data_IF_276534727071
#
_entry.id   IF_276534727071
#
_cell.length_a   1.000
_cell.length_b   1.000
_cell.length_c   1.000
_cell.angle_alpha   90.00
_cell.angle_beta   90.00
_cell.angle_gamma   90.00
#
_symmetry.space_group_name_H-M   'P 1'
#
loop_
_entity.id
_entity.type
_entity.pdbx_description
1 polymer ?
#
# COMPACT_ATOMS: atom_id res chain seq x y z
N UNK A 1 7.70 2.14 -3.31
CA UNK A 1 7.43 2.73 -5.18
C UNK A 1 6.43 1.83 -5.97
N UNK A 2 7.34 0.71 -6.48
CA UNK A 2 6.58 0.05 -7.73
C UNK A 2 5.13 -0.11 -7.53
N UNK A 3 4.30 -0.07 -6.11
CA UNK A 3 3.08 -0.45 -6.04
C UNK A 3 2.34 0.71 -6.48
N UNK A 4 2.59 1.69 -5.38
CA UNK A 4 2.34 3.22 -5.48
C UNK A 4 2.04 3.47 -7.41
N UNK A 5 3.15 3.17 -8.10
CA UNK A 5 3.55 3.60 -9.60
C UNK A 5 2.05 3.12 -10.34
N UNK A 6 2.21 1.46 -9.89
CA UNK A 6 1.24 0.76 -11.02
C UNK A 6 0.29 0.78 -10.38
N UNK A 7 -0.41 1.88 -9.72
CA UNK A 7 -1.65 1.49 -9.09
C UNK A 7 -2.52 3.06 -10.08
N UNK A 8 -0.91 3.94 -9.71
CA UNK A 8 -1.50 4.98 -10.62
C UNK A 8 -1.41 4.69 -12.38
N UNK A 9 -0.93 4.01 -13.15
CA UNK A 9 -1.10 3.24 -14.33
C UNK A 9 -1.92 2.75 -14.26
N UNK A 10 -2.67 1.70 -13.09
CA UNK A 10 -3.61 0.96 -13.60
C UNK A 10 -5.44 2.12 -13.48
N UNK A 11 -5.30 2.81 -13.04
CA UNK A 11 -6.23 4.04 -13.04
C UNK A 11 -6.34 4.73 -14.21
N UNK A 12 -5.11 4.65 -15.69
CA UNK A 12 -4.77 5.97 -16.73
C UNK A 12 -5.12 4.49 -17.61
N UNK A 13 -4.90 3.79 -17.37
CA UNK A 13 -4.96 2.58 -19.12
C UNK A 13 -6.16 2.04 -19.04
N UNK A 14 -7.06 2.25 -20.46
CA UNK A 14 -8.38 1.71 -20.93
C UNK A 14 -8.22 0.40 -21.03
N UNK A 15 -7.02 -0.46 -21.61
CA UNK A 15 -6.81 -1.66 -22.08
C UNK A 15 -7.04 -2.54 -20.82
N UNK A 16 -7.43 -3.98 -21.03
CA UNK A 16 -7.32 -4.58 -20.06
C UNK A 16 -5.83 -5.42 -19.78
N UNK A 17 -5.09 -5.54 -20.97
CA UNK A 17 -3.89 -5.82 -20.56
C UNK A 17 -2.96 -5.38 -20.07
N UNK A 18 -2.56 -3.93 -20.36
CA UNK A 18 -2.42 -2.76 -19.40
C UNK A 18 -2.39 -3.07 -17.91
N UNK A 19 -4.20 -3.16 -17.76
CA UNK A 19 -4.45 -2.92 -16.51
C UNK A 19 -4.20 -4.40 -15.68
N UNK A 20 -4.27 -5.56 -16.33
CA UNK A 20 -3.36 -6.92 -15.85
C UNK A 20 -2.13 -7.19 -15.04
N UNK A 21 -1.46 -5.97 -16.54
CA UNK A 21 0.22 -5.90 -15.95
C UNK A 21 0.36 -4.80 -14.87
N UNK A 22 -0.53 -3.62 -15.07
CA UNK A 22 -0.22 -3.34 -13.32
C UNK A 22 -0.66 -3.85 -12.17
N UNK A 23 -1.94 -4.52 -11.97
CA UNK A 23 -2.48 -5.48 -11.28
C UNK A 23 -1.35 -6.67 -10.57
N UNK A 24 -0.29 -6.99 -11.73
CA UNK A 24 0.41 -8.24 -11.52
C UNK A 24 1.52 -7.49 -10.58
N UNK A 25 2.29 -6.43 -11.02
CA UNK A 25 2.84 -5.27 -9.87
C UNK A 25 2.48 -4.83 -8.83
N UNK A 26 0.99 -4.11 -8.44
CA UNK A 26 0.85 -4.26 -7.73
C UNK A 26 0.37 -5.11 -6.83
N UNK A 27 -0.21 -6.48 -6.94
CA UNK A 27 0.04 -7.47 -6.28
C UNK A 27 1.49 -8.10 -5.61
N UNK A 28 2.34 -7.88 -6.44
CA UNK A 28 3.89 -7.86 -5.98
C UNK A 28 4.51 -7.53 -4.73
N UNK A 29 3.94 -5.94 -4.98
CA UNK A 29 4.72 -4.78 -4.38
C UNK A 29 3.98 -4.69 -3.24
N UNK A 30 2.66 -5.26 -3.21
CA UNK A 30 1.72 -5.58 -1.76
C UNK A 30 2.64 -6.59 -0.81
N UNK A 31 2.86 -7.58 -1.61
CA UNK A 31 3.24 -9.12 -1.22
C UNK A 31 4.32 -8.91 -0.45
N UNK A 32 5.50 -7.92 -1.06
CA UNK A 32 6.89 -7.40 -0.65
C UNK A 32 6.34 -7.16 0.65
N UNK A 33 5.91 -5.67 0.28
CA UNK A 33 5.89 -5.17 1.50
C UNK A 33 5.33 -5.47 2.96
N UNK A 34 4.19 -6.49 2.50
CA UNK A 34 3.80 -7.33 3.84
C UNK A 34 4.53 -8.19 4.38
N UNK A 35 5.37 -8.99 3.60
CA UNK A 35 6.61 -10.10 4.04
C UNK A 35 7.70 -9.39 4.55
N UNK A 36 8.20 -8.23 4.04
CA UNK A 36 8.88 -7.62 4.75
C UNK A 36 9.13 -7.09 6.03
N UNK A 37 7.93 -6.47 5.74
CA UNK A 37 7.15 -5.78 7.17
C UNK A 37 7.16 -6.43 8.62
N UNK A 38 6.62 -7.57 8.09
CA UNK A 38 6.14 -8.86 8.97
C UNK A 38 7.86 -9.64 9.51
N UNK A 39 8.94 -9.92 8.40
CA UNK A 39 10.25 -9.92 9.10
C UNK A 39 11.12 -8.68 9.86
N UNK A 40 10.89 -7.74 9.56
CA UNK A 40 11.21 -6.69 10.24
C UNK A 40 10.80 -7.14 11.70
N UNK A 41 9.33 -7.17 11.54
CA UNK A 41 8.96 -6.59 13.22
C UNK A 41 8.91 -8.02 14.03
N UNK A 42 8.97 -8.62 13.15
CA UNK A 42 9.61 -10.33 13.98
C UNK A 42 11.02 -10.35 14.41
N UNK A 43 12.10 -9.62 13.62
CA UNK A 43 13.43 -9.23 14.08
C UNK A 43 13.94 -8.58 15.52
N UNK A 44 12.69 -7.26 15.49
CA UNK A 44 12.90 -6.49 16.30
C UNK A 44 12.40 -6.92 17.45
N UNK A 45 11.29 -7.75 17.83
CA UNK A 45 10.84 -8.23 18.79
C UNK A 45 11.59 -9.82 19.80
N UNK A 46 11.30 -9.52 21.01
CA UNK A 46 11.78 -11.12 21.66
C UNK A 46 10.95 -11.95 21.06
N UNK A 47 11.43 -13.11 21.81
CA UNK A 47 10.61 -14.59 21.08
C UNK A 47 8.96 -14.75 21.66
N UNK A 48 9.21 -13.83 23.10
CA UNK A 48 7.75 -13.71 23.66
C UNK A 48 6.79 -13.21 23.03
N UNK A 49 7.11 -11.90 22.42
CA UNK A 49 6.21 -11.53 22.49
C UNK A 49 5.79 -10.92 20.84
N UNK A 50 6.45 -11.97 19.78
CA UNK A 50 6.20 -12.49 18.78
C UNK A 50 4.72 -12.53 18.39
N UNK A 51 4.28 -13.15 18.85
CA UNK A 51 2.83 -13.71 18.83
C UNK A 51 2.09 -12.09 18.71
N UNK A 52 2.41 -11.20 20.04
CA UNK A 52 1.57 -9.69 19.71
C UNK A 52 1.88 -9.07 18.66
N UNK A 53 3.10 -9.13 18.63
CA UNK A 53 3.47 -8.06 17.27
C UNK A 53 2.90 -8.62 15.99
N UNK A 54 3.24 -10.08 15.86
CA UNK A 54 2.14 -10.26 14.52
C UNK A 54 1.03 -10.20 14.41
N UNK A 55 -0.04 -10.30 15.50
CA UNK A 55 -0.98 -10.12 15.38
C UNK A 55 -2.03 -8.97 15.16
N UNK A 56 -0.89 -8.06 15.90
CA UNK A 56 -1.39 -6.07 16.03
C UNK A 56 -0.99 -6.09 14.67
N UNK A 57 0.15 -6.31 13.86
CA UNK A 57 0.68 -6.04 12.47
C UNK A 57 -0.70 -6.64 11.53
N UNK A 58 -0.87 -8.18 11.74
CA UNK A 58 -1.84 -8.35 10.91
C UNK A 58 -3.00 -7.93 10.81
N UNK A 59 -3.65 -7.78 11.98
CA UNK A 59 -5.08 -6.62 12.87
C UNK A 59 -4.92 -5.29 12.32
N UNK A 60 -4.11 -5.03 11.97
CA UNK A 60 -4.30 -2.99 11.37
C UNK A 60 -3.57 -3.13 10.53
N UNK A 61 -3.13 -4.40 9.77
CA UNK A 61 -3.31 -4.48 8.14
C UNK A 61 -4.80 -4.85 7.52
N UNK A 62 -5.40 -5.80 8.26
CA UNK A 62 -6.30 -6.35 7.64
C UNK A 62 -7.81 -5.10 7.96
N UNK A 63 -7.81 -4.10 9.10
CA UNK A 63 -8.42 -3.20 9.12
C UNK A 63 -8.29 -2.08 8.11
N UNK A 64 -7.24 -1.55 7.21
CA UNK A 64 -6.54 -1.27 6.02
C UNK A 64 -7.40 -1.81 5.01
N UNK A 65 -7.36 -3.26 4.62
CA UNK A 65 -8.15 -3.58 3.81
C UNK A 65 -9.92 -3.39 3.78
N UNK A 66 -10.07 -3.36 4.72
CA UNK A 66 -11.61 -3.32 5.06
C UNK A 66 -11.65 -1.53 4.44
N UNK A 67 -11.33 -0.67 5.32
CA UNK A 67 -11.24 0.58 4.97
C UNK A 67 -11.18 1.08 3.89
N UNK A 68 -9.99 -0.17 2.62
CA UNK A 68 -9.74 1.15 1.45
C UNK A 68 -10.75 0.60 0.66
N UNK A 69 -11.98 -0.37 0.49
CA UNK A 69 -13.15 -0.39 -0.38
C UNK A 69 -13.72 0.75 -0.19
N UNK A 70 -14.31 0.63 1.36
CA UNK A 70 -15.02 2.10 1.78
C UNK A 70 -14.96 3.49 1.80
N UNK A 71 -13.70 3.47 1.55
CA UNK A 71 -12.73 5.14 1.36
C UNK A 71 -12.92 5.12 -0.05
N UNK A 72 -12.60 4.03 -1.05
CA UNK A 72 -12.63 4.20 -2.12
C UNK A 72 -13.84 4.84 -2.75
N UNK A 73 -15.47 3.94 -2.38
CA UNK A 73 -16.41 4.44 -2.67
C UNK A 73 -17.06 5.92 -2.42
N UNK A 74 -16.57 6.23 -0.95
CA UNK A 74 -16.76 7.14 0.01
C UNK A 74 -16.13 8.44 -1.67
N UNK A 75 -14.74 8.22 -1.98
CA UNK A 75 -14.30 9.18 -2.54
C UNK A 75 -15.21 9.36 -3.96
N UNK A 76 -14.77 7.95 -4.94
CA UNK A 76 -16.10 7.93 -5.74
C UNK A 76 -17.52 8.71 -6.31
N UNK A 77 -18.11 8.66 -4.74
CA UNK A 77 -19.40 9.55 -4.49
C UNK A 77 -19.23 11.08 -4.44
N UNK A 78 -18.30 11.78 -3.99
CA UNK A 78 -17.86 13.08 -3.80
C UNK A 78 -16.90 13.67 -4.68
N UNK A 79 -16.65 12.47 -5.59
CA UNK A 79 -15.08 12.90 -6.91
C UNK A 79 -16.52 13.64 -8.12
N UNK A 80 -16.51 14.31 -8.60
CA UNK A 80 -17.11 14.82 -9.89
C UNK A 80 -16.09 13.87 -10.82
N UNK A 81 -16.86 14.20 -11.59
CA UNK A 81 -15.99 12.89 -12.78
C UNK A 81 -15.23 13.86 -14.04
N UNK A 82 -14.19 14.90 -13.07
CA UNK A 82 -13.43 15.42 -13.84
C UNK A 82 -11.95 14.56 -14.38
N UNK A 83 -12.20 14.52 -15.53
CA UNK A 83 -11.14 13.81 -16.21
C UNK A 83 -11.33 12.10 -16.11
N UNK A 84 -11.34 11.63 -17.41
CA UNK A 84 -11.90 10.09 -17.06
C UNK A 84 -10.60 9.48 -16.58
N UNK A 85 -9.91 9.27 -15.93
CA UNK A 85 -8.98 8.65 -14.85
C UNK A 85 -9.78 8.70 -13.68
N UNK A 86 -9.31 7.29 -13.27
CA UNK A 86 -9.97 6.73 -11.94
C UNK A 86 -9.57 7.63 -10.68
N UNK A 87 -10.21 9.02 -10.57
CA UNK A 87 -9.72 9.43 -9.02
C UNK A 87 -8.75 9.24 -7.63
N UNK A 88 -9.58 7.61 -7.96
CA UNK A 88 -9.27 7.02 -6.48
C UNK A 88 -7.75 6.53 -6.72
N UNK A 89 -7.48 5.91 -7.83
CA UNK A 89 -6.06 5.05 -8.42
C UNK A 89 -5.12 6.03 -8.13
N UNK A 90 -5.45 7.46 -8.66
CA UNK A 90 -4.25 8.52 -8.42
C UNK A 90 -4.16 8.71 -6.76
N UNK A 91 -5.50 9.01 -6.04
CA UNK A 91 -5.61 9.66 -4.54
C UNK A 91 -4.63 8.12 -3.65
N UNK A 92 -5.13 7.12 -3.80
CA UNK A 92 -4.69 5.79 -3.24
C UNK A 92 -2.57 5.39 -3.70
N UNK A 93 -2.45 5.66 -4.96
CA UNK A 93 -1.30 5.52 -5.27
C UNK A 93 -0.06 6.72 -4.90
N UNK A 94 -0.63 8.13 -5.16
CA UNK A 94 -0.03 9.37 -4.41
C UNK A 94 0.35 9.33 -2.96
N UNK A 95 -0.46 9.00 -1.81
CA UNK A 95 -0.37 8.30 -0.57
C UNK A 95 0.43 7.49 -0.08
N UNK A 96 0.38 6.04 -1.57
CA UNK A 96 1.75 5.16 -1.15
C UNK A 96 2.79 5.81 -1.46
N UNK A 97 2.84 6.44 -2.28
CA UNK A 97 4.61 6.98 -2.74
C UNK A 97 4.76 7.67 -1.47
N UNK A 98 3.84 8.99 -1.02
CA UNK A 98 4.34 9.66 0.00
C UNK A 98 4.65 9.19 1.50
N UNK A 99 3.81 7.81 1.57
CA UNK A 99 3.80 7.03 2.65
C UNK A 99 5.56 5.83 2.56
N UNK A 100 5.84 6.04 1.53
CA UNK A 100 7.43 5.52 1.20
C UNK A 100 8.53 6.65 1.30
N UNK A 101 8.17 7.58 0.85
CA UNK A 101 8.82 8.76 0.62
C UNK A 101 9.23 9.40 2.41
N UNK A 102 8.11 9.20 3.79
CA UNK A 102 8.05 9.75 4.80
C UNK A 102 8.89 8.60 5.47
N UNK A 103 8.93 7.27 4.86
CA UNK A 103 9.53 6.04 5.67
C UNK A 103 10.89 5.74 5.31
N UNK A 104 11.76 6.70 4.22
CA UNK A 104 12.80 6.29 4.10
C UNK A 104 13.81 7.08 5.40
N UNK A 105 13.68 8.69 5.81
CA UNK A 105 14.36 9.04 6.57
C UNK A 105 14.05 8.33 8.31
N UNK A 106 13.56 7.73 8.57
CA UNK A 106 13.02 6.01 9.64
C UNK A 106 14.46 5.10 9.05
N UNK A 107 14.19 4.67 7.86
CA UNK A 107 15.05 3.91 7.08
C UNK A 107 16.80 4.05 8.24
N UNK A 108 17.03 5.08 7.91
CA UNK A 108 18.23 5.54 8.08
C UNK A 108 18.23 5.60 9.70
N UNK A 109 17.32 6.16 10.07
CA UNK A 109 17.48 6.21 11.89
C UNK A 109 17.85 4.72 12.39
N UNK A 110 17.25 3.77 11.57
CA UNK A 110 17.40 2.60 12.08
C UNK A 110 18.20 1.57 11.56
N UNK A 111 18.84 1.83 10.49
CA UNK A 111 20.33 1.61 10.24
C UNK A 111 21.36 2.02 10.53
N UNK A 112 21.63 2.90 11.62
CA UNK A 112 22.82 3.28 12.65
C UNK A 112 22.91 2.69 13.43
N UNK A 113 22.23 1.95 14.31
CA UNK A 113 22.16 0.96 15.19
C UNK A 113 23.27 -0.04 14.75
#
# INVERSE_FOLDING_TARGET
>A
MIYGVSLILSGIFQSVVWIGISLLFCGLGAGLMFATSLRLASSLCTRENNGIVMASLTGFGSLGFFLGPISSVGLDRISTPFIGSSSTAFVFGTAQILIVLVSIPFYKILNEK
#
